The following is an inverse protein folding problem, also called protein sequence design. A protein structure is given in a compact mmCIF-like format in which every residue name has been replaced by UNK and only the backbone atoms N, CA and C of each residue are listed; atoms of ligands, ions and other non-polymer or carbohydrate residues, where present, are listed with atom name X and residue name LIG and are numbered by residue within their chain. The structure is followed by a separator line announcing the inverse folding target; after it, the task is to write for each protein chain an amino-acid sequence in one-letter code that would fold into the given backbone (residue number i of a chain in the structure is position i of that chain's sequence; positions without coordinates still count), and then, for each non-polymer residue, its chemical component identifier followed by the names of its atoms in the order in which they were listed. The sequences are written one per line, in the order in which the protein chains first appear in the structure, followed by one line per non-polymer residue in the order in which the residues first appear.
data_IF_392518744280
#
_entry.id   IF_392518744280
#
_cell.length_a   1.000
_cell.length_b   1.000
_cell.length_c   1.000
_cell.angle_alpha   90.00
_cell.angle_beta   90.00
_cell.angle_gamma   90.00
#
_symmetry.space_group_name_H-M   'P 1'
#
loop_
_entity.id
_entity.type
_entity.pdbx_description
1 polymer ?
#
# COMPACT_ATOMS: atom_id res chain seq x y z
N UNK A 1 39.43 11.86 5.89
CA UNK A 1 39.00 11.47 5.05
C UNK A 1 38.48 9.88 4.25
N UNK A 2 37.05 9.86 5.09
CA UNK A 2 36.41 8.79 5.40
C UNK A 2 35.31 7.98 3.88
N UNK A 3 36.15 6.65 3.69
CA UNK A 3 35.33 6.18 2.95
C UNK A 3 34.37 5.72 2.79
N UNK A 4 33.61 6.63 1.42
CA UNK A 4 32.01 6.12 0.97
C UNK A 4 31.78 5.28 -0.09
N UNK A 5 31.85 4.22 0.60
CA UNK A 5 31.32 2.33 0.24
C UNK A 5 29.76 3.53 -0.41
N UNK A 6 30.20 3.22 -2.07
CA UNK A 6 28.46 3.25 -2.51
C UNK A 6 28.16 2.18 -2.77
N UNK A 7 27.20 2.39 -1.91
CA UNK A 7 26.72 0.48 -1.99
C UNK A 7 25.65 0.74 -2.96
N UNK A 8 26.51 -0.43 -3.65
CA UNK A 8 25.67 -0.35 -5.13
C UNK A 8 24.40 -1.39 -4.64
N UNK A 9 23.34 -0.51 -5.21
CA UNK A 9 22.23 -1.08 -5.22
C UNK A 9 21.92 -2.02 -6.11
N UNK A 10 21.74 -3.20 -5.87
CA UNK A 10 21.66 -4.46 -6.90
C UNK A 10 20.56 -4.04 -7.26
N UNK A 11 20.31 -4.09 -8.99
CA UNK A 11 19.15 -3.87 -9.46
C UNK A 11 18.57 -5.34 -9.41
N UNK A 12 17.53 -5.81 -8.76
CA UNK A 12 16.72 -6.81 -8.41
C UNK A 12 16.79 -7.33 -10.38
N UNK A 13 17.18 -8.48 -10.98
CA UNK A 13 17.25 -8.87 -12.24
C UNK A 13 15.44 -8.83 -12.39
N UNK A 14 14.62 -8.71 -13.29
CA UNK A 14 13.57 -8.58 -13.52
C UNK A 14 13.67 -9.60 -14.66
N UNK A 15 14.03 -10.68 -14.39
CA UNK A 15 13.51 -11.84 -15.62
C UNK A 15 12.81 -12.21 -15.72
N UNK A 16 11.55 -11.27 -15.03
CA UNK A 16 9.96 -12.30 -15.71
C UNK A 16 8.66 -11.02 -15.70
N UNK A 17 9.42 -9.69 -15.97
CA UNK A 17 8.45 -8.86 -16.13
C UNK A 17 8.25 -9.23 -18.02
N UNK A 18 7.03 -9.31 -18.56
CA UNK A 18 7.03 -9.59 -20.29
C UNK A 18 7.02 -8.25 -20.68
N UNK A 19 8.28 -7.68 -21.11
CA UNK A 19 8.60 -6.51 -22.12
C UNK A 19 7.19 -6.00 -23.02
N UNK A 20 6.91 -4.97 -22.65
CA UNK A 20 5.45 -4.02 -23.24
C UNK A 20 4.00 -4.62 -22.78
N UNK A 21 3.99 -4.67 -21.39
CA UNK A 21 2.87 -4.44 -20.84
C UNK A 21 2.90 -3.46 -20.01
N UNK A 22 1.36 -2.35 -19.70
CA UNK A 22 1.55 -1.12 -19.21
C UNK A 22 2.01 -1.07 -18.06
N UNK A 23 2.23 -2.52 -17.15
CA UNK A 23 2.93 -2.27 -15.39
C UNK A 23 4.55 -2.09 -16.36
N UNK A 24 5.20 -2.87 -16.96
CA UNK A 24 6.91 -2.27 -17.94
C UNK A 24 6.98 -0.82 -17.98
N UNK A 25 5.74 -0.61 -18.38
CA UNK A 25 5.80 1.07 -18.86
C UNK A 25 5.69 1.76 -17.46
N UNK A 26 4.61 1.57 -16.72
CA UNK A 26 4.29 2.37 -15.60
C UNK A 26 5.84 1.85 -14.69
N UNK A 27 6.49 1.10 -14.28
CA UNK A 27 7.54 0.66 -13.60
C UNK A 27 8.45 1.75 -14.03
N UNK A 28 8.94 1.53 -15.48
CA UNK A 28 10.47 2.59 -16.06
C UNK A 28 9.58 4.14 -15.73
N UNK A 29 8.72 4.34 -15.63
CA UNK A 29 8.24 5.73 -15.38
C UNK A 29 8.55 6.13 -13.99
N UNK A 30 8.65 4.98 -13.18
CA UNK A 30 9.37 4.79 -11.71
C UNK A 30 7.95 5.15 -10.80
N UNK A 31 6.47 4.70 -11.55
CA UNK A 31 5.55 4.26 -10.67
C UNK A 31 5.67 3.38 -9.84
N UNK A 32 6.14 2.15 -10.14
CA UNK A 32 6.05 1.10 -9.36
C UNK A 32 7.75 0.82 -8.52
N UNK A 33 7.96 -0.07 -7.75
CA UNK A 33 8.82 -0.28 -7.11
C UNK A 33 8.64 -2.12 -6.75
N UNK A 34 9.73 -2.59 -6.95
CA UNK A 34 9.38 -4.12 -6.89
C UNK A 34 10.35 -4.43 -5.29
N UNK A 35 9.54 -4.99 -4.91
CA UNK A 35 9.74 -5.51 -2.94
C UNK A 35 9.55 -6.97 -3.01
N UNK A 36 10.49 -7.25 -2.16
CA UNK A 36 10.16 -8.79 -1.95
C UNK A 36 9.86 -8.52 -0.67
N UNK A 37 9.36 -9.55 -0.18
CA UNK A 37 8.40 -9.75 1.42
C UNK A 37 7.61 -10.69 1.66
N UNK A 38 6.94 -10.99 2.57
CA UNK A 38 6.48 -11.83 3.00
C UNK A 38 4.90 -11.55 2.77
N UNK A 39 4.62 -13.20 2.52
CA UNK A 39 2.83 -13.79 1.52
C UNK A 39 1.91 -12.79 2.93
N UNK A 40 1.16 -12.46 2.29
CA UNK A 40 0.02 -11.54 4.05
C UNK A 40 -0.86 -12.74 4.32
N UNK A 41 -0.90 -13.46 3.15
CA UNK A 41 -1.49 -14.93 3.21
C UNK A 41 -0.85 -16.36 4.13
N UNK A 42 0.48 -16.03 3.75
CA UNK A 42 1.50 -17.35 4.07
C UNK A 42 2.77 -16.73 4.75
N UNK A 43 2.93 -16.30 5.71
CA UNK A 43 4.06 -15.36 6.05
C UNK A 43 5.33 -16.67 6.17
N UNK A 44 5.37 -17.55 5.71
CA UNK A 44 6.23 -18.20 5.61
C UNK A 44 6.65 -18.28 4.42
N UNK A 45 6.05 -17.72 3.27
CA UNK A 45 6.36 -17.63 1.96
C UNK A 45 6.64 -16.14 1.63
N UNK A 46 8.03 -16.10 1.01
CA UNK A 46 8.30 -14.99 0.22
C UNK A 46 8.39 -14.85 -1.04
N UNK A 47 7.55 -13.35 -1.41
CA UNK A 47 6.49 -13.50 -2.45
C UNK A 47 7.53 -11.89 -3.20
N UNK A 48 7.49 -11.78 -4.32
CA UNK A 48 8.12 -10.75 -5.47
C UNK A 48 6.55 -9.88 -5.50
N UNK A 49 6.66 -8.41 -5.50
CA UNK A 49 5.37 -7.79 -5.63
C UNK A 49 6.06 -6.60 -6.49
N UNK A 50 4.96 -6.59 -7.34
CA UNK A 50 4.98 -4.91 -8.16
C UNK A 50 4.39 -4.05 -7.20
N UNK A 51 4.68 -2.88 -6.49
CA UNK A 51 3.93 -2.22 -5.88
C UNK A 51 3.83 -0.75 -6.21
N UNK A 52 3.12 0.22 -6.03
CA UNK A 52 3.62 1.34 -6.17
C UNK A 52 4.19 2.36 -5.09
N UNK A 53 4.49 3.25 -6.12
CA UNK A 53 5.43 4.36 -5.02
C UNK A 53 4.50 4.74 -4.36
N UNK A 54 4.84 4.90 -3.12
CA UNK A 54 3.50 5.32 -2.03
C UNK A 54 4.37 7.11 -1.31
N UNK A 55 3.65 7.62 -0.62
CA UNK A 55 3.81 8.73 0.14
C UNK A 55 3.89 8.30 1.37
N UNK A 56 3.54 7.30 2.07
CA UNK A 56 4.16 6.33 3.64
C UNK A 56 5.35 6.00 3.31
N UNK A 57 6.29 6.19 2.12
CA UNK A 57 7.37 5.39 2.12
C UNK A 57 8.29 6.64 2.23
N UNK A 58 8.01 7.57 1.23
CA UNK A 58 8.92 9.06 1.75
C UNK A 58 8.73 9.28 2.97
N UNK A 59 7.72 9.08 3.81
CA UNK A 59 7.23 9.45 5.26
C UNK A 59 8.43 8.62 6.20
N UNK A 60 8.52 7.15 6.08
CA UNK A 60 9.22 6.36 6.04
C UNK A 60 10.51 6.64 6.28
N UNK A 61 11.02 7.44 5.13
CA UNK A 61 12.34 7.69 4.67
C UNK A 61 12.67 8.42 5.16
N UNK A 62 12.02 9.86 5.45
CA UNK A 62 12.02 10.98 6.21
C UNK A 62 11.86 10.79 8.14
N UNK A 63 11.26 9.55 8.30
CA UNK A 63 11.38 8.92 10.01
C UNK A 63 10.34 9.99 10.35
N UNK A 64 9.25 10.04 9.37
CA UNK A 64 8.08 10.77 10.13
C UNK A 64 7.13 9.58 10.86
N UNK A 65 7.15 8.54 9.93
CA UNK A 65 6.22 7.01 10.83
C UNK A 65 7.35 5.99 10.56
N UNK A 66 7.07 5.09 11.30
CA UNK A 66 8.02 4.22 11.38
C UNK A 66 7.45 2.44 10.95
N UNK A 67 8.22 1.77 10.79
CA UNK A 67 8.25 0.49 9.76
C UNK A 67 6.68 -0.16 9.81
N UNK A 68 6.45 -0.27 11.51
CA UNK A 68 5.26 -0.98 12.11
C UNK A 68 4.08 -0.37 10.89
N UNK A 69 4.06 1.28 11.09
CA UNK A 69 2.79 2.07 10.83
C UNK A 69 2.91 2.36 9.10
N UNK A 70 4.10 1.81 8.24
CA UNK A 70 4.58 1.92 6.71
C UNK A 70 3.59 -0.07 6.66
N UNK A 71 3.96 -0.78 7.48
CA UNK A 71 3.31 -2.58 7.09
C UNK A 71 1.74 -2.16 7.51
N UNK A 72 1.45 -1.63 8.38
CA UNK A 72 -0.18 -1.67 8.67
C UNK A 72 -0.74 -0.72 7.47
N UNK A 73 -0.24 -0.04 6.69
CA UNK A 73 -0.27 0.81 5.55
C UNK A 73 -0.80 0.16 4.10
N UNK A 74 0.20 -0.65 4.16
CA UNK A 74 0.22 -1.95 3.21
C UNK A 74 -0.53 -2.91 3.41
N UNK A 75 -1.06 -3.36 4.98
CA UNK A 75 -1.67 -4.48 5.02
C UNK A 75 -3.61 -3.48 4.73
N UNK A 76 -3.68 -2.35 5.03
CA UNK A 76 -4.84 -1.70 4.77
C UNK A 76 -5.08 -1.88 3.32
N UNK A 77 -4.24 -1.05 2.54
CA UNK A 77 -3.92 -1.16 0.62
C UNK A 77 -4.39 -2.68 0.52
N UNK A 78 -4.09 -3.71 1.04
CA UNK A 78 -4.30 -5.02 0.36
C UNK A 78 -5.71 -5.63 0.83
N UNK A 79 -6.60 -5.46 1.62
CA UNK A 79 -7.43 -5.35 2.41
C UNK A 79 -8.19 -4.37 1.50
N UNK A 80 -7.84 -3.21 1.15
CA UNK A 80 -8.82 -2.39 0.35
C UNK A 80 -9.06 -3.48 -1.36
N UNK A 81 -8.39 -3.30 -1.15
CA UNK A 81 -7.82 -4.35 -2.93
C UNK A 81 -8.82 -5.96 -3.16
N UNK A 82 -8.47 -6.24 -1.62
CA UNK A 82 -8.90 -7.91 -1.88
C UNK A 82 -10.62 -7.68 -1.69
N UNK A 83 -11.17 -6.32 -0.64
CA UNK A 83 -12.64 -6.00 -0.53
C UNK A 83 -13.07 -5.20 -2.22
N UNK A 84 -12.57 -4.96 -2.92
CA UNK A 84 -13.33 -4.18 -4.02
C UNK A 84 -13.25 -5.34 -5.27
N UNK A 85 -12.50 -6.35 -5.24
CA UNK A 85 -12.06 -7.16 -6.71
C UNK A 85 -11.93 -6.90 -7.80
N UNK A 86 -11.46 -5.68 -8.09
CA UNK A 86 -11.92 -5.07 -9.37
C UNK A 86 -10.71 -3.62 -9.29
N UNK A 87 -10.52 -3.12 -8.20
CA UNK A 87 -9.23 -2.04 -8.38
C UNK A 87 -8.46 -2.23 -8.67
N UNK A 88 -7.98 -2.64 -10.18
CA UNK A 88 -6.99 -2.90 -11.14
C UNK A 88 -5.70 -2.90 -10.43
N UNK A 89 -4.59 -4.16 -10.81
CA UNK A 89 -3.30 -4.21 -10.21
C UNK A 89 -2.13 -3.02 -9.55
N UNK A 90 -2.47 -2.76 -7.95
CA UNK A 90 -1.85 -2.10 -7.41
C UNK A 90 -0.98 -2.75 -6.14
N UNK A 91 -1.47 -4.34 -6.15
CA UNK A 91 -1.02 -5.46 -5.70
C UNK A 91 -0.73 -6.37 -6.16
N UNK A 92 -0.64 -6.56 -7.82
CA UNK A 92 -0.35 -7.87 -8.21
C UNK A 92 0.81 -8.61 -7.60
N UNK A 93 0.58 -9.81 -6.90
CA UNK A 93 1.51 -10.68 -6.81
C UNK A 93 2.30 -11.26 -8.24
N UNK A 94 3.35 -10.81 -8.45
CA UNK A 94 4.19 -11.16 -9.72
C UNK A 94 3.87 -12.59 -10.18
N UNK A 95 3.36 -13.54 -10.19
CA UNK A 95 2.89 -14.48 -9.70
C UNK A 95 1.61 -14.73 -10.50
N UNK A 96 0.79 -13.82 -10.36
CA UNK A 96 -0.44 -13.89 -10.87
C UNK A 96 -0.59 -13.22 -11.96
N UNK A 97 0.52 -12.76 -12.89
CA UNK A 97 0.47 -12.42 -14.03
C UNK A 97 0.27 -13.19 -15.72
N UNK A 98 -0.43 -14.21 -15.20
CA UNK A 98 -0.80 -15.45 -16.13
C UNK A 98 -2.04 -15.54 -15.97
N UNK A 99 -3.01 -15.26 -15.22
CA UNK A 99 -4.49 -15.75 -15.04
C UNK A 99 -5.09 -15.01 -15.45
N UNK A 100 -5.27 -14.38 -16.70
CA UNK A 100 -6.09 -14.31 -17.31
C UNK A 100 -7.79 -15.24 -16.99
N UNK A 101 -8.22 -14.86 -16.27
CA UNK A 101 -9.05 -16.27 -15.38
C UNK A 101 -10.32 -15.23 -14.76
N UNK A 102 -11.40 -15.33 -15.84
CA UNK A 102 -13.00 -15.05 -15.34
C UNK A 102 -13.56 -13.84 -14.52
N UNK A 103 -13.91 -13.09 -15.79
CA UNK A 103 -15.15 -12.02 -15.50
C UNK A 103 -16.12 -13.34 -15.10
N UNK A 104 -17.05 -12.90 -13.93
CA UNK A 104 -18.61 -13.35 -13.78
C UNK A 104 -18.19 -14.41 -12.86
N UNK A 105 -18.40 -14.40 -11.74
CA UNK A 105 -18.81 -14.44 -9.93
C UNK A 105 -19.89 -13.08 -9.55
N UNK A 106 -21.46 -13.35 -10.02
CA UNK A 106 -21.43 -12.27 -8.85
C UNK A 106 -22.44 -12.15 -7.83
N UNK A 107 -21.66 -13.32 -7.25
CA UNK A 107 -21.56 -13.55 -5.66
C UNK A 107 -20.42 -13.30 -4.85
N UNK A 108 -19.82 -12.73 -3.46
CA UNK A 108 -18.60 -12.13 -3.41
C UNK A 108 -17.75 -13.57 -3.00
N UNK A 109 -16.65 -13.85 -3.18
CA UNK A 109 -15.99 -15.13 -2.82
C UNK A 109 -16.17 -14.79 -1.34
N UNK A 110 -15.75 -16.18 -0.60
CA UNK A 110 -15.37 -15.91 0.89
C UNK A 110 -14.48 -15.01 1.20
N UNK A 111 -13.13 -15.19 0.64
CA UNK A 111 -12.00 -14.20 0.65
C UNK A 111 -12.26 -12.79 0.78
N UNK A 112 -13.07 -12.32 -0.24
CA UNK A 112 -14.04 -11.25 -0.62
C UNK A 112 -14.74 -10.27 1.27
N UNK A 113 -15.43 -11.33 1.05
CA UNK A 113 -16.93 -11.43 2.41
C UNK A 113 -15.52 -11.39 3.55
N UNK A 114 -14.75 -11.82 3.96
CA UNK A 114 -13.71 -11.68 5.23
C UNK A 114 -12.73 -10.78 4.93
N UNK A 115 -12.33 -9.98 3.43
CA UNK A 115 -11.64 -8.97 3.36
C UNK A 115 -12.82 -7.57 3.79
N UNK A 116 -13.62 -7.56 3.95
CA UNK A 116 -14.77 -6.77 3.93
C UNK A 116 -15.52 -6.91 5.26
N UNK A 117 -15.03 -7.74 6.01
CA UNK A 117 -15.67 -8.01 7.26
C UNK A 117 -13.77 -7.50 8.26
N UNK A 118 -13.06 -7.76 7.76
CA UNK A 118 -11.50 -6.70 8.49
C UNK A 118 -11.98 -5.03 7.71
N UNK A 119 -12.43 -4.99 6.65
CA UNK A 119 -12.38 -3.59 6.31
C UNK A 119 -13.44 -2.70 7.24
N UNK A 120 -14.69 -3.38 7.39
CA UNK A 120 -15.57 -2.79 8.68
C UNK A 120 -15.14 -2.23 9.77
N UNK A 121 -14.64 -3.37 10.26
CA UNK A 121 -13.72 -3.26 11.81
C UNK A 121 -12.63 -2.15 11.60
N UNK A 122 -11.85 -2.22 10.60
CA UNK A 122 -10.88 -0.82 10.54
C UNK A 122 -11.55 0.82 10.43
N UNK A 123 -12.91 0.73 9.97
CA UNK A 123 -13.46 1.56 9.00
C UNK A 123 -14.26 2.12 10.69
N UNK A 124 -14.70 1.06 11.26
CA UNK A 124 -15.45 1.58 12.54
C UNK A 124 -14.93 1.74 13.92
N UNK A 125 -13.49 1.28 13.86
CA UNK A 125 -12.55 1.47 14.74
C UNK A 125 -11.99 3.42 14.52
N UNK A 126 -11.65 3.29 13.72
CA UNK A 126 -10.74 4.68 12.85
C UNK A 126 -11.64 6.20 13.06
N UNK A 127 -12.81 5.75 12.90
CA UNK A 127 -13.58 7.05 12.70
C UNK A 127 -13.85 7.69 11.47
N UNK A 128 -14.99 7.80 10.83
CA UNK A 128 -15.20 8.96 9.73
C UNK A 128 -13.96 9.51 9.53
N UNK A 129 -13.43 10.56 10.08
CA UNK A 129 -12.60 11.84 9.65
C UNK A 129 -11.05 11.07 9.81
N UNK A 130 -10.06 10.22 10.29
CA UNK A 130 -9.38 9.66 10.30
C UNK A 130 -9.02 8.89 9.12
N UNK A 131 -10.50 7.99 8.83
CA UNK A 131 -10.72 6.99 7.76
C UNK A 131 -10.34 7.58 6.38
N UNK A 132 -11.54 8.99 5.87
CA UNK A 132 -11.14 9.86 4.98
C UNK A 132 -9.63 10.53 4.44
N UNK A 133 -8.46 10.82 5.97
CA UNK A 133 -7.29 11.37 5.69
C UNK A 133 -6.30 9.76 4.92
N UNK A 134 -6.47 8.66 5.72
CA UNK A 134 -6.83 7.28 5.41
C UNK A 134 -6.38 7.08 4.16
N UNK A 135 -7.69 7.57 3.56
CA UNK A 135 -8.14 6.77 2.01
C UNK A 135 -7.32 7.93 1.04
N UNK A 136 -7.28 8.93 1.41
CA UNK A 136 -6.55 10.20 0.94
C UNK A 136 -5.11 9.73 0.60
N UNK A 137 -4.17 9.48 1.73
CA UNK A 137 -2.91 8.81 1.63
C UNK A 137 -2.61 7.44 1.18
N UNK A 138 -3.21 6.76 1.43
CA UNK A 138 -2.77 4.85 1.35
C UNK A 138 -3.68 4.62 -0.26
N UNK A 139 -4.82 5.02 -0.84
CA UNK A 139 -5.51 5.23 -1.92
C UNK A 139 -5.65 6.13 -2.81
N UNK A 140 -5.55 7.42 -2.28
CA UNK A 140 -5.53 8.27 -2.80
C UNK A 140 -3.70 9.22 -3.51
N UNK A 141 -3.00 8.36 -2.59
CA UNK A 141 -1.34 8.58 -2.72
C UNK A 141 -1.19 9.82 -2.92
N UNK A 142 -2.07 11.21 -1.86
CA UNK A 142 -2.20 12.23 -1.86
C UNK A 142 -0.79 12.47 -0.80
N UNK A 143 0.31 13.44 -1.16
CA UNK A 143 0.89 14.31 0.13
C UNK A 143 0.36 15.06 1.18
N UNK A 144 0.87 15.04 2.42
CA UNK A 144 0.05 15.63 3.53
C UNK A 144 -0.33 17.61 2.99
N UNK A 145 0.52 18.00 1.86
CA UNK A 145 0.58 19.70 1.71
C UNK A 145 -0.88 19.54 0.34
N UNK A 146 -0.88 18.36 -0.17
CA UNK A 146 -2.16 18.42 -0.75
C UNK A 146 -3.54 17.70 -0.11
N UNK A 147 -3.47 17.44 0.86
CA UNK A 147 -4.28 16.56 2.13
C UNK A 147 -4.45 18.16 2.73
N UNK A 148 -3.75 19.28 3.11
CA UNK A 148 -4.07 20.33 3.91
C UNK A 148 -4.52 21.67 3.10
N UNK A 149 -4.16 21.74 1.60
CA UNK A 149 -4.75 22.13 0.51
C UNK A 149 -6.39 21.85 0.27
N UNK A 150 -6.71 20.26 0.06
CA UNK A 150 -8.05 19.76 0.05
C UNK A 150 -8.81 19.98 1.17
N UNK A 151 -8.43 20.20 1.96
CA UNK A 151 -9.00 20.14 3.13
C UNK A 151 -9.46 21.76 3.93
N UNK A 152 -8.84 22.71 3.20
CA UNK A 152 -8.45 24.00 3.89
C UNK A 152 -7.98 24.03 5.25
N UNK A 153 -7.04 23.42 5.94
CA UNK A 153 -6.51 23.37 6.77
C UNK A 153 -5.04 23.90 6.79
N UNK A 154 -4.83 24.17 8.07
CA UNK A 154 -3.26 24.77 8.35
C UNK A 154 -2.39 23.30 8.07
N UNK A 155 -0.98 23.18 7.45
CA UNK A 155 -0.09 21.98 7.20
C UNK A 155 0.18 21.31 8.56
N UNK A 156 0.89 22.49 9.30
CA UNK A 156 0.80 21.57 10.76
C UNK A 156 -0.09 20.85 11.59
N UNK A 157 -0.99 21.27 11.44
CA UNK A 157 -2.40 20.55 12.04
C UNK A 157 -2.57 19.43 11.14
N UNK A 158 -2.44 19.45 9.86
CA UNK A 158 -2.62 18.37 8.87
C UNK A 158 -1.76 17.37 9.26
N UNK A 159 -0.32 17.49 9.49
CA UNK A 159 0.66 16.83 9.50
C UNK A 159 0.35 16.26 11.44
N UNK A 160 0.22 16.45 11.90
CA UNK A 160 -0.44 15.72 13.22
C UNK A 160 -1.57 14.92 13.34
N UNK A 161 -2.83 15.16 12.35
CA UNK A 161 -3.89 14.42 12.14
C UNK A 161 -3.31 13.09 11.30
N UNK A 162 -2.59 13.33 9.97
CA UNK A 162 -1.81 11.90 9.31
C UNK A 162 -1.33 11.48 10.51
N UNK A 163 -0.19 12.11 11.16
CA UNK A 163 0.42 10.78 12.52
C UNK A 163 -0.42 10.00 13.46
N UNK A 164 -1.42 11.02 13.59
CA UNK A 164 -2.33 10.11 14.66
C UNK A 164 -3.14 9.49 13.92
N UNK A 165 -2.92 9.38 12.30
CA UNK A 165 -4.21 8.05 11.43
C UNK A 165 -2.96 7.03 12.15
N UNK A 166 -1.95 7.10 11.20
CA UNK A 166 -1.03 5.93 11.31
C UNK A 166 -1.20 5.46 12.73
N UNK A 167 -1.08 6.25 13.66
CA UNK A 167 -0.84 5.38 15.16
C UNK A 167 -2.03 4.51 15.50
N UNK A 168 -2.94 5.33 14.94
CA UNK A 168 -4.71 4.85 15.18
C UNK A 168 -4.91 3.55 14.20
N UNK A 169 -4.18 3.26 13.07
CA UNK A 169 -4.22 2.28 11.96
C UNK A 169 -3.12 1.29 12.61
N UNK A 170 -2.09 1.17 12.76
CA UNK A 170 -1.06 0.54 13.95
C UNK A 170 -1.99 -0.15 14.46
N UNK A 171 -2.09 0.28 15.73
CA UNK A 171 -2.94 -0.38 16.58
C UNK A 171 -4.33 -0.94 16.13
N UNK A 172 -4.81 -0.57 15.59
CA UNK A 172 -6.20 -1.67 15.08
C UNK A 172 -5.62 -2.74 13.85
N UNK A 173 -4.56 -2.48 13.64
CA UNK A 173 -4.45 -4.17 12.70
C UNK A 173 -3.22 -5.06 12.92
N UNK A 174 -3.34 -4.27 14.67
CA UNK A 174 -2.43 -5.06 15.34
C UNK A 174 -3.26 -5.89 16.12
N UNK A 175 -4.99 -5.82 16.15
CA UNK A 175 -5.72 -6.52 16.82
C UNK A 175 -6.93 -7.08 16.03
N UNK A 176 -6.60 -6.89 14.64
CA UNK A 176 -7.07 -7.95 13.60
C UNK A 176 -6.57 -9.37 13.04
#
# INVERSE_FOLDING_TARGET
MANRRNKKVRKVAISNLKKNSILDQQYRRHEFVIEKGDDLDDPKQQITRLRRKCVYDEMLARGSINQNQRDAAEQYAIICEKSFGSSGDLYARANYLFSTSSRNNWEPSTTQSDAYDKLFKIWKEMGRYHRDILNMIVLGNMSTKEISQKLHLNLPYTMGQVLSTFIILEEIIKDL
#
